data_IF_054317554256
#
_entry.id   IF_054317554256
#
_cell.length_a   1.000
_cell.length_b   1.000
_cell.length_c   1.000
_cell.angle_alpha   90.00
_cell.angle_beta   90.00
_cell.angle_gamma   90.00
#
_symmetry.space_group_name_H-M   'P 1'
#
loop_
_entity.id
_entity.type
_entity.pdbx_description
1 polymer ?
#
# COMPACT_ATOMS: atom_id res chain seq x y z
N UNK A 1 -21.05 23.50 21.02
CA UNK A 1 -21.05 22.16 21.63
C UNK A 1 -21.30 21.47 20.54
N UNK A 2 -22.42 21.13 20.47
CA UNK A 2 -22.27 19.83 19.44
C UNK A 2 -21.24 19.43 18.46
N UNK A 3 -20.99 20.47 17.77
CA UNK A 3 -19.60 20.59 16.65
C UNK A 3 -18.64 20.15 17.36
N UNK A 4 -18.57 20.56 18.43
CA UNK A 4 -16.63 20.27 19.48
C UNK A 4 -16.75 19.15 19.61
N UNK A 5 -17.94 18.44 20.56
CA UNK A 5 -18.50 16.91 20.56
C UNK A 5 -18.23 15.98 19.31
N UNK A 6 -18.76 16.53 18.17
CA UNK A 6 -18.40 15.46 17.08
C UNK A 6 -17.19 15.54 16.42
N UNK A 7 -16.27 17.15 16.76
CA UNK A 7 -14.94 16.64 15.92
C UNK A 7 -14.13 16.09 17.29
N UNK A 8 -14.30 15.82 18.38
CA UNK A 8 -13.45 14.89 19.58
C UNK A 8 -14.35 13.79 19.31
N UNK A 9 -15.17 13.37 19.23
CA UNK A 9 -15.33 11.89 19.07
C UNK A 9 -15.09 11.05 17.70
N UNK A 10 -15.23 11.72 16.59
CA UNK A 10 -15.22 11.32 15.31
C UNK A 10 -13.98 10.08 15.02
N UNK A 11 -12.93 11.18 15.11
CA UNK A 11 -11.62 10.50 14.94
C UNK A 11 -11.38 8.77 15.66
N UNK A 12 -11.82 8.75 17.02
CA UNK A 12 -12.57 7.38 17.65
C UNK A 12 -13.13 6.27 17.36
N UNK A 13 -14.17 7.10 16.64
CA UNK A 13 -15.44 6.20 15.65
C UNK A 13 -14.87 5.64 14.39
N UNK A 14 -13.98 6.50 13.77
CA UNK A 14 -13.37 6.45 12.45
C UNK A 14 -12.29 4.77 13.09
N UNK A 15 -11.26 5.36 13.33
CA UNK A 15 -9.98 4.51 14.00
C UNK A 15 -10.88 2.85 14.55
N UNK A 16 -11.95 3.08 15.17
CA UNK A 16 -13.01 1.69 15.89
C UNK A 16 -13.71 1.11 14.42
N UNK A 17 -13.64 1.62 13.93
CA UNK A 17 -14.49 1.11 12.13
C UNK A 17 -13.56 0.58 11.65
N UNK A 18 -12.07 1.45 11.59
CA UNK A 18 -11.23 0.97 10.60
C UNK A 18 -10.70 -0.35 11.50
N UNK A 19 -10.27 -0.36 12.37
CA UNK A 19 -9.60 -1.86 13.24
C UNK A 19 -10.76 -2.79 13.40
N UNK A 20 -12.25 -2.25 13.43
CA UNK A 20 -12.80 -4.05 13.08
C UNK A 20 -12.90 -4.46 11.42
N UNK A 21 -13.05 -3.36 10.86
CA UNK A 21 -12.60 -3.75 9.38
C UNK A 21 -11.23 -4.45 9.28
N UNK A 22 -10.42 -4.09 9.79
CA UNK A 22 -8.98 -4.63 9.84
C UNK A 22 -8.86 -5.66 10.68
N UNK A 23 -9.73 -6.12 11.37
CA UNK A 23 -9.40 -7.14 12.22
C UNK A 23 -9.69 -8.58 11.76
N UNK A 24 -10.04 -8.91 10.72
CA UNK A 24 -10.94 -9.58 9.60
C UNK A 24 -10.20 -9.80 8.09
N UNK A 25 -9.44 -9.87 7.90
CA UNK A 25 -8.48 -9.87 6.45
C UNK A 25 -7.81 -10.90 6.11
N UNK A 26 -8.70 -12.37 6.47
CA UNK A 26 -8.14 -13.66 6.29
C UNK A 26 -7.63 -14.42 6.78
N UNK A 27 -6.22 -14.50 5.92
CA UNK A 27 -5.29 -15.21 6.58
C UNK A 27 -4.27 -14.03 7.59
N UNK A 28 -5.02 -12.79 7.54
CA UNK A 28 -4.21 -11.75 7.75
C UNK A 28 -5.03 -10.32 9.03
N UNK A 29 -4.29 -9.87 9.79
CA UNK A 29 -5.11 -8.66 10.44
C UNK A 29 -4.66 -7.84 10.54
N UNK A 30 -5.17 -6.41 10.29
CA UNK A 30 -4.65 -4.86 10.85
C UNK A 30 -4.91 -4.51 11.85
N UNK A 31 -4.48 -3.34 12.58
CA UNK A 31 -4.22 -2.44 13.15
C UNK A 31 -4.19 -0.96 13.05
N UNK A 32 -4.69 0.06 13.28
CA UNK A 32 -4.01 1.33 12.99
C UNK A 32 -3.84 1.89 14.41
N UNK A 33 -2.61 2.74 14.72
CA UNK A 33 -2.68 3.44 16.33
C UNK A 33 -3.63 4.20 16.60
N UNK A 34 -3.90 5.80 15.47
CA UNK A 34 -4.90 6.43 15.56
C UNK A 34 -4.99 7.21 14.18
N UNK A 35 -6.27 7.98 14.32
CA UNK A 35 -6.80 8.77 13.13
C UNK A 35 -6.61 10.16 13.34
N UNK A 36 -6.38 11.09 12.78
CA UNK A 36 -6.49 12.44 12.68
C UNK A 36 -7.20 12.98 11.07
N UNK A 37 -8.48 13.80 11.71
CA UNK A 37 -9.58 14.39 11.26
C UNK A 37 -9.25 15.79 10.99
N UNK A 38 -8.79 16.40 9.38
CA UNK A 38 -8.88 17.83 8.87
C UNK A 38 -9.92 17.98 8.19
N UNK A 39 -11.89 17.74 8.96
CA UNK A 39 -12.63 17.72 7.56
C UNK A 39 -12.41 19.42 6.87
N UNK A 40 -12.59 19.88 7.43
CA UNK A 40 -11.99 21.81 6.96
C UNK A 40 -11.29 21.67 5.40
N UNK A 41 -10.31 20.75 5.72
CA UNK A 41 -9.34 20.59 4.39
C UNK A 41 -9.46 19.24 3.87
N UNK A 42 -10.85 18.97 3.74
CA UNK A 42 -10.89 17.53 2.94
C UNK A 42 -9.62 16.57 2.89
N UNK A 43 -8.66 17.15 4.59
CA UNK A 43 -7.31 15.79 4.46
C UNK A 43 -7.94 14.76 5.89
N UNK A 44 -7.40 13.76 6.52
CA UNK A 44 -7.42 12.37 6.99
C UNK A 44 -6.17 11.85 7.34
N UNK A 45 -5.47 11.64 8.25
CA UNK A 45 -3.90 10.41 8.62
C UNK A 45 -4.68 9.42 9.49
N UNK A 46 -3.68 8.60 8.93
CA UNK A 46 -4.28 7.51 9.35
C UNK A 46 -2.29 6.87 10.12
N UNK A 47 -2.01 7.17 11.29
CA UNK A 47 -1.13 6.76 12.09
C UNK A 47 -0.57 5.28 12.45
N UNK A 48 -0.21 4.83 11.69
CA UNK A 48 0.72 3.35 12.52
C UNK A 48 -0.57 2.35 12.53
N UNK A 49 -0.48 2.42 10.86
CA UNK A 49 -1.12 1.19 10.11
C UNK A 49 0.08 -0.26 10.23
N UNK A 50 -0.43 -1.36 10.81
CA UNK A 50 0.46 -2.30 10.92
C UNK A 50 -0.77 -3.53 10.35
N UNK A 51 -0.31 -4.37 9.57
CA UNK A 51 -0.76 -5.16 9.22
C UNK A 51 0.10 -6.72 9.32
N UNK A 52 -0.19 -7.96 9.68
CA UNK A 52 0.37 -8.92 10.32
C UNK A 52 -0.28 -10.49 9.66
N UNK A 53 0.09 -11.46 9.42
CA UNK A 53 0.05 -12.75 9.35
C UNK A 53 -0.51 -13.31 10.50
N UNK A 54 -1.87 -13.98 10.67
CA UNK A 54 -3.01 -14.36 11.72
C UNK A 54 -1.98 -15.20 12.48
N UNK A 55 -1.50 -16.39 11.86
CA UNK A 55 -0.98 -17.64 12.51
C UNK A 55 0.24 -17.19 13.58
N UNK A 56 0.57 -16.18 13.44
CA UNK A 56 1.75 -15.61 14.13
C UNK A 56 3.22 -15.72 14.11
N UNK A 57 3.00 -16.80 12.86
CA UNK A 57 4.28 -17.71 12.84
C UNK A 57 5.34 -16.92 12.12
N UNK A 58 5.27 -15.87 11.08
CA UNK A 58 6.27 -14.86 10.37
C UNK A 58 6.71 -13.68 11.04
N UNK A 59 8.12 -13.70 11.72
CA UNK A 59 8.48 -12.65 12.71
C UNK A 59 8.32 -11.04 12.06
N UNK A 60 7.96 -10.84 11.05
CA UNK A 60 7.81 -9.94 10.51
C UNK A 60 6.59 -9.11 10.03
N UNK A 61 6.09 -7.87 9.82
CA UNK A 61 4.40 -7.74 9.96
C UNK A 61 4.81 -7.51 7.93
N UNK A 62 3.69 -7.99 7.78
CA UNK A 62 3.56 -7.90 5.89
C UNK A 62 3.44 -6.42 5.54
N UNK A 63 2.84 -5.39 6.29
CA UNK A 63 2.40 -4.36 5.68
C UNK A 63 2.84 -3.24 7.24
N UNK A 64 3.61 -2.21 7.34
CA UNK A 64 3.78 -1.60 7.97
C UNK A 64 3.95 -0.02 7.21
N UNK A 65 2.69 0.98 7.88
CA UNK A 65 2.57 2.39 7.05
C UNK A 65 2.60 3.47 8.40
N UNK A 66 3.78 3.99 8.86
CA UNK A 66 3.77 5.03 9.99
C UNK A 66 2.63 5.76 9.80
N UNK A 67 2.73 7.03 8.36
CA UNK A 67 1.87 7.42 8.42
C UNK A 67 1.03 7.14 6.52
N UNK A 68 -0.15 7.24 6.90
CA UNK A 68 -1.00 7.32 5.62
C UNK A 68 -1.74 8.52 5.60
N UNK A 69 -1.72 9.94 4.53
CA UNK A 69 -2.36 10.79 4.63
C UNK A 69 -3.47 10.88 3.20
N UNK A 70 -4.54 11.11 3.60
CA UNK A 70 -5.43 11.30 2.21
C UNK A 70 -6.08 12.41 2.40
N UNK A 71 -5.57 13.07 1.04
CA UNK A 71 -6.28 14.75 0.39
C UNK A 71 -7.74 14.16 0.13
N UNK A 72 -8.81 14.64 0.11
CA UNK A 72 -10.38 14.51 -0.62
C UNK A 72 -9.99 16.16 -1.40
N UNK A 73 -10.65 16.07 -3.18
CA UNK A 73 -11.19 17.31 -3.30
C UNK A 73 -12.55 17.76 -3.26
N UNK A 74 -12.71 19.12 -2.68
CA UNK A 74 -13.92 19.24 -2.14
C UNK A 74 -14.34 19.42 -3.53
N UNK A 75 -13.66 20.39 -4.66
CA UNK A 75 -14.10 21.04 -5.62
C UNK A 75 -15.06 19.94 -6.86
N UNK A 76 -14.58 18.16 -6.54
CA UNK A 76 -14.72 17.26 -7.62
C UNK A 76 -15.99 16.53 -6.38
N UNK A 77 -15.98 16.75 -5.01
CA UNK A 77 -17.53 16.81 -4.41
C UNK A 77 -18.28 17.33 -4.70
N UNK A 78 -18.17 18.66 -4.82
CA UNK A 78 -19.27 19.54 -5.08
C UNK A 78 -19.94 20.08 -6.22
N UNK A 79 -18.88 19.79 -7.10
CA UNK A 79 -19.28 19.96 -8.81
C UNK A 79 -18.96 18.77 -9.95
N UNK A 80 -18.48 17.79 -9.26
CA UNK A 80 -18.33 16.01 -10.13
C UNK A 80 -19.06 15.53 -9.28
N UNK A 81 -19.61 15.54 -8.64
CA UNK A 81 -20.48 14.43 -7.72
C UNK A 81 -19.75 13.26 -7.26
N UNK A 82 -18.36 13.57 -7.64
CA UNK A 82 -16.99 12.10 -7.05
C UNK A 82 -16.13 12.53 -6.34
N UNK A 83 -16.53 12.13 -4.78
CA UNK A 83 -15.30 11.98 -3.91
C UNK A 83 -14.05 11.39 -4.72
N UNK A 84 -12.94 12.56 -4.98
CA UNK A 84 -11.72 12.12 -5.63
C UNK A 84 -10.62 12.04 -4.39
N UNK A 85 -9.96 11.44 -4.08
CA UNK A 85 -8.88 11.78 -3.11
C UNK A 85 -7.74 11.01 -3.27
N UNK A 86 -6.71 11.71 -3.22
CA UNK A 86 -4.70 11.34 -3.17
C UNK A 86 -4.47 10.43 -1.98
N UNK A 87 -3.66 9.81 -2.09
CA UNK A 87 -3.70 8.96 -0.73
C UNK A 87 -1.72 9.31 -1.34
N UNK A 88 -1.26 9.71 0.40
CA UNK A 88 0.38 9.74 0.54
C UNK A 88 0.99 8.64 1.42
N UNK A 89 1.33 7.75 1.35
CA UNK A 89 2.32 6.62 1.92
C UNK A 89 3.61 7.47 2.52
N UNK A 90 3.76 7.34 3.73
CA UNK A 90 5.15 7.78 4.29
C UNK A 90 6.35 6.74 4.84
N UNK A 91 7.12 6.23 4.35
CA UNK A 91 8.00 5.25 4.55
C UNK A 91 7.16 4.35 4.84
N UNK A 92 6.28 3.30 3.84
CA UNK A 92 5.99 2.38 4.21
C UNK A 92 6.40 1.20 3.99
N UNK A 93 6.60 0.31 4.85
CA UNK A 93 7.46 -1.49 4.33
C UNK A 93 6.40 -2.14 4.27
N UNK A 94 6.92 -3.21 2.86
CA UNK A 94 6.12 -4.62 2.66
C UNK A 94 7.31 -5.80 3.11
N UNK A 95 6.74 -6.37 3.66
CA UNK A 95 7.76 -7.56 3.74
C UNK A 95 6.88 -8.81 3.58
N UNK A 96 7.92 -9.25 2.01
CA UNK A 96 7.35 -10.89 1.88
C UNK A 96 7.76 -12.03 2.14
N UNK A 97 7.78 -13.19 2.73
CA UNK A 97 8.52 -14.09 3.20
C UNK A 97 7.87 -15.54 2.94
N UNK A 98 9.04 -16.05 2.05
CA UNK A 98 8.83 -17.44 1.45
C UNK A 98 9.63 -18.65 2.91
N UNK A 99 8.41 -19.32 3.80
CA UNK A 99 8.98 -20.37 4.55
C UNK A 99 9.18 -21.68 3.87
N UNK A 100 9.43 -21.44 2.37
CA UNK A 100 9.76 -22.94 1.87
C UNK A 100 8.79 -23.82 1.63
N UNK A 101 8.47 -24.97 2.49
CA UNK A 101 7.87 -26.17 2.35
C UNK A 101 6.57 -26.30 3.54
N UNK A 102 7.07 -24.82 4.47
CA UNK A 102 6.03 -24.66 5.36
C UNK A 102 5.27 -23.19 5.36
N UNK A 103 4.18 -23.60 4.62
CA UNK A 103 3.02 -22.45 4.15
C UNK A 103 2.69 -21.55 5.45
N UNK A 104 2.80 -21.93 6.27
CA UNK A 104 2.27 -21.10 7.85
C UNK A 104 3.58 -19.88 7.71
N UNK A 105 4.31 -20.48 7.58
CA UNK A 105 5.61 -19.62 7.60
C UNK A 105 6.00 -18.72 6.50
N UNK A 106 4.72 -18.28 5.00
CA UNK A 106 4.88 -18.25 4.48
C UNK A 106 3.78 -16.65 4.14
N UNK A 107 4.56 -15.78 3.80
CA UNK A 107 4.02 -14.18 3.77
C UNK A 107 4.07 -13.44 2.45
N UNK A 108 3.39 -13.99 1.47
CA UNK A 108 3.37 -13.71 -0.01
C UNK A 108 2.00 -12.57 -0.19
N UNK A 109 1.44 -12.55 0.77
CA UNK A 109 -0.31 -11.73 0.43
C UNK A 109 -1.16 -12.69 -0.51
N UNK A 110 -0.78 -14.06 -0.87
CA UNK A 110 -1.80 -14.90 -1.62
C UNK A 110 -2.96 -14.95 0.06
N UNK A 111 -4.40 -15.67 -0.28
CA UNK A 111 -5.17 -15.77 0.13
C UNK A 111 -6.23 -14.61 1.26
N UNK A 112 -5.87 -13.56 0.16
CA UNK A 112 -6.91 -12.54 0.84
C UNK A 112 -6.99 -11.34 -0.60
N UNK A 113 -7.96 -11.16 -0.47
CA UNK A 113 -8.60 -10.19 -2.24
C UNK A 113 -8.09 -8.80 -1.43
N UNK A 114 -7.09 -8.22 -1.92
CA UNK A 114 -6.65 -7.21 -1.64
C UNK A 114 -7.51 -5.94 -1.95
N UNK A 115 -7.57 -6.09 -3.36
CA UNK A 115 -8.99 -5.20 -3.96
C UNK A 115 -9.74 -4.87 -2.92
N UNK A 116 -10.40 -6.08 -2.64
CA UNK A 116 -11.75 -6.25 -2.06
C UNK A 116 -11.32 -5.14 -0.52
N UNK A 117 -10.31 -6.04 0.30
CA UNK A 117 -10.45 -5.54 1.19
C UNK A 117 -9.99 -3.44 1.36
N UNK A 118 -9.09 -3.63 0.52
CA UNK A 118 -8.60 -1.81 0.26
C UNK A 118 -10.11 -1.15 -0.31
N UNK A 119 -11.13 -1.47 -0.61
CA UNK A 119 -12.47 -0.87 -1.13
C UNK A 119 -13.40 -0.84 -0.04
N UNK A 120 -13.42 -2.06 0.90
CA UNK A 120 -13.69 -1.92 2.38
C UNK A 120 -13.22 -0.62 3.54
N UNK A 121 -12.07 -0.46 3.00
CA UNK A 121 -11.18 0.82 4.07
C UNK A 121 -11.44 1.80 3.69
N UNK A 122 -11.48 2.41 2.19
CA UNK A 122 -11.95 3.35 1.79
C UNK A 122 -12.86 3.24 0.65
N UNK A 123 -13.98 3.98 0.99
CA UNK A 123 -14.90 4.13 0.29
C UNK A 123 -15.15 5.36 -0.64
N UNK A 124 -13.66 5.57 -0.80
CA UNK A 124 -13.17 6.76 -1.99
C UNK A 124 -12.26 6.26 -2.83
N UNK A 125 -12.80 7.00 -3.87
CA UNK A 125 -12.21 7.01 -5.49
C UNK A 125 -10.85 7.46 -5.30
N UNK A 126 -9.51 6.51 -5.33
CA UNK A 126 -8.15 6.74 -5.20
C UNK A 126 -7.76 7.50 -6.71
N UNK A 127 -7.42 9.34 -6.98
CA UNK A 127 -7.07 8.99 -8.47
C UNK A 127 -5.79 8.92 -8.35
N UNK A 128 -4.63 9.38 -7.77
CA UNK A 128 -3.04 9.16 -7.28
C UNK A 128 -3.31 8.75 -6.07
N UNK A 129 -2.02 7.38 -5.92
CA UNK A 129 -1.23 7.27 -4.78
C UNK A 129 0.67 7.80 -5.03
N UNK A 130 0.79 8.05 -3.60
CA UNK A 130 2.20 8.58 -3.82
C UNK A 130 2.72 7.92 -2.95
N UNK A 131 4.16 7.01 -2.88
CA UNK A 131 5.24 6.61 -1.97
C UNK A 131 6.06 6.90 -2.10
N UNK A 132 6.24 7.75 -0.40
CA UNK A 132 7.78 8.12 -0.32
C UNK A 132 8.63 7.29 0.63
N UNK A 133 10.09 7.51 0.40
CA UNK A 133 10.51 6.75 0.88
C UNK A 133 10.30 5.46 1.92
N UNK A 134 9.62 4.65 0.58
CA UNK A 134 9.40 3.21 1.56
C UNK A 134 10.46 2.27 1.25
N UNK A 135 10.17 1.10 1.46
CA UNK A 135 10.90 -0.67 1.73
C UNK A 135 10.07 -1.68 1.40
N UNK A 136 10.48 -2.97 -0.03
CA UNK A 136 9.74 -3.94 -0.43
C UNK A 136 10.93 -4.72 -0.09
N UNK A 137 10.72 -5.78 1.55
CA UNK A 137 11.80 -7.32 1.63
C UNK A 137 11.29 -8.26 1.05
N UNK A 138 12.15 -8.99 0.84
CA UNK A 138 11.73 -10.50 0.49
C UNK A 138 12.64 -10.73 1.33
N UNK A 139 12.16 -11.82 2.55
CA UNK A 139 12.92 -12.33 3.36
C UNK A 139 12.56 -14.14 3.03
N UNK A 140 13.91 -15.30 3.49
CA UNK A 140 13.59 -16.62 3.37
C UNK A 140 14.66 -17.01 4.38
N UNK A 141 14.00 -17.40 5.86
CA UNK A 141 14.49 -17.37 7.15
C UNK A 141 15.19 -18.77 7.31
N UNK A 142 14.86 -19.81 6.32
CA UNK A 142 14.64 -21.45 6.33
C UNK A 142 15.83 -21.85 5.72
N UNK A 143 15.84 -20.81 4.23
CA UNK A 143 17.42 -21.38 4.11
C UNK A 143 18.71 -20.93 4.71
N UNK A 144 19.76 -21.60 3.89
CA UNK A 144 21.07 -21.39 4.50
C UNK A 144 21.86 -21.27 3.66
N UNK A 145 22.74 -19.60 3.58
CA UNK A 145 22.87 -18.93 4.21
C UNK A 145 20.70 -18.48 4.11
N UNK A 146 20.58 -17.47 5.18
CA UNK A 146 19.37 -17.32 5.29
C UNK A 146 19.04 -15.80 3.95
N UNK A 147 18.41 -15.86 3.10
CA UNK A 147 18.20 -14.53 1.82
C UNK A 147 17.53 -14.05 2.55
N UNK A 148 18.43 -12.80 2.27
CA UNK A 148 17.21 -11.07 2.82
C UNK A 148 17.86 -10.25 1.10
N UNK A 149 16.77 -9.85 0.54
CA UNK A 149 16.56 -8.36 -0.25
C UNK A 149 15.83 -7.93 -0.61
N UNK A 150 15.94 -6.67 0.00
CA UNK A 150 15.48 -5.39 -0.18
C UNK A 150 15.74 -4.54 -1.52
N UNK A 151 14.56 -3.51 -1.13
CA UNK A 151 14.51 -2.16 -2.70
C UNK A 151 14.53 -0.98 -1.46
N UNK A 152 15.23 -0.20 -0.75
CA UNK A 152 14.70 1.00 0.05
C UNK A 152 14.93 2.02 -1.24
N UNK A 153 14.31 3.28 0.07
CA UNK A 153 14.01 4.47 -0.58
C UNK A 153 13.42 4.48 -1.98
N UNK A 154 11.54 3.59 -2.01
CA UNK A 154 11.21 3.46 -2.93
C UNK A 154 9.97 4.58 -2.99
N UNK A 155 9.91 5.15 -3.86
CA UNK A 155 9.81 6.52 -4.14
C UNK A 155 8.83 6.49 -5.24
N UNK A 156 7.26 6.34 -5.54
CA UNK A 156 6.60 5.86 -6.56
C UNK A 156 5.30 6.62 -6.93
N UNK A 157 4.68 6.70 -7.83
CA UNK A 157 3.06 7.40 -7.84
C UNK A 157 2.78 6.66 -8.60
N UNK A 158 0.96 6.25 -8.15
CA UNK A 158 0.30 5.64 -9.08
C UNK A 158 -0.52 6.99 -9.79
N UNK A 159 -1.12 6.86 -10.54
CA UNK A 159 -2.21 7.99 -11.43
C UNK A 159 -3.21 7.16 -12.21
N UNK A 160 -4.30 8.31 -12.29
CA UNK A 160 -5.38 7.41 -12.56
C UNK A 160 -5.82 6.11 -12.24
N UNK A 161 -6.00 5.86 -11.21
CA UNK A 161 -6.90 4.42 -10.29
C UNK A 161 -8.47 4.61 -10.26
N UNK A 162 -9.14 6.31 -10.99
CA UNK A 162 -10.01 6.28 -10.99
C UNK A 162 -10.98 4.70 -12.04
N UNK A 163 -11.72 4.56 -12.18
CA UNK A 163 -13.17 3.76 -12.61
C UNK A 163 -13.27 4.71 -13.71
N UNK A 164 -12.58 5.52 -13.93
CA UNK A 164 -13.73 6.87 -14.69
C UNK A 164 -12.95 6.36 -16.04
N UNK A 165 -13.39 5.88 -17.79
CA UNK A 165 -13.62 5.44 -18.49
C UNK A 165 -13.39 6.76 -19.52
N UNK A 166 -12.32 6.72 -19.38
CA UNK A 166 -11.77 8.26 -20.95
C UNK A 166 -12.81 8.12 -22.13
N UNK A 167 -12.47 9.37 -22.50
CA UNK A 167 -12.89 9.46 -23.82
C UNK A 167 -13.28 8.65 -25.31
N UNK A 168 -12.39 7.99 -25.03
CA UNK A 168 -11.59 6.56 -25.33
C UNK A 168 -12.29 5.26 -25.39
N UNK A 169 -13.04 4.91 -24.24
CA UNK A 169 -13.19 3.72 -23.11
C UNK A 169 -11.98 3.63 -22.64
N UNK A 170 -10.90 3.92 -23.17
CA UNK A 170 -9.70 3.23 -21.93
C UNK A 170 -9.69 3.69 -20.52
N UNK A 171 -9.10 2.67 -19.74
CA UNK A 171 -9.04 2.98 -18.40
C UNK A 171 -7.16 2.43 -18.31
N UNK A 172 -6.28 3.64 -18.48
CA UNK A 172 -5.04 3.65 -18.34
C UNK A 172 -4.64 4.02 -16.91
N UNK A 173 -4.58 3.01 -16.10
CA UNK A 173 -3.58 3.46 -14.63
C UNK A 173 -2.24 3.51 -15.07
N UNK A 174 -1.26 4.42 -14.73
CA UNK A 174 -0.18 4.51 -15.03
C UNK A 174 1.21 4.41 -13.39
N UNK A 175 1.91 3.59 -13.45
CA UNK A 175 2.45 3.40 -12.74
C UNK A 175 4.26 4.06 -12.86
N UNK A 176 4.95 4.85 -11.60
CA UNK A 176 6.03 4.97 -12.02
C UNK A 176 7.13 4.78 -10.61
N UNK A 177 8.23 4.35 -10.36
CA UNK A 177 8.89 3.79 -9.33
C UNK A 177 10.15 4.14 -9.62
N UNK A 178 10.87 4.47 -8.95
CA UNK A 178 12.41 4.32 -7.94
C UNK A 178 12.94 3.94 -6.59
N UNK A 179 13.73 3.19 -6.93
CA UNK A 179 14.51 2.63 -5.70
C UNK A 179 15.80 2.15 -5.71
N UNK A 180 16.56 1.62 -4.51
CA UNK A 180 17.68 1.19 -4.61
C UNK A 180 17.67 -0.03 -4.04
N UNK A 181 18.06 -1.29 -5.26
CA UNK A 181 18.08 -2.25 -4.68
C UNK A 181 19.79 -2.56 -3.77
N UNK A 182 19.36 -3.58 -2.68
CA UNK A 182 20.38 -3.36 -1.68
C UNK A 182 20.97 -2.16 -1.51
N UNK A 183 20.50 -1.18 -1.24
CA UNK A 183 20.70 0.52 -0.83
C UNK A 183 21.63 0.82 -1.63
N UNK A 184 22.18 0.10 -3.00
CA UNK A 184 23.11 0.17 -3.67
C UNK A 184 23.28 0.93 -5.38
N UNK A 185 22.22 -0.45 -5.77
CA UNK A 185 21.70 -0.25 -7.30
C UNK A 185 20.47 0.56 -7.85
N UNK A 186 20.50 1.23 -8.26
CA UNK A 186 19.24 1.93 -8.73
C UNK A 186 18.06 1.27 -9.46
N UNK A 187 17.34 1.02 -8.82
CA UNK A 187 15.55 0.84 -9.74
C UNK A 187 15.20 1.47 -10.57
N UNK A 188 14.20 1.56 -11.28
CA UNK A 188 13.44 2.22 -12.40
C UNK A 188 12.56 1.12 -12.56
N UNK A 189 11.34 1.61 -12.41
CA UNK A 189 9.91 0.57 -12.91
C UNK A 189 8.60 1.23 -13.46
N UNK A 190 8.16 1.37 -14.18
CA UNK A 190 7.30 2.04 -15.01
C UNK A 190 5.90 0.99 -16.01
N UNK A 191 4.75 1.18 -15.52
CA UNK A 191 3.63 0.20 -15.34
C UNK A 191 2.15 1.15 -16.37
N UNK A 192 1.45 0.30 -17.56
CA UNK A 192 0.20 0.77 -17.78
C UNK A 192 -0.52 -0.18 -17.59
N UNK A 193 -1.53 -0.09 -17.08
CA UNK A 193 -2.53 -1.52 -16.70
C UNK A 193 -4.01 -0.26 -16.50
N UNK A 194 -5.18 -1.38 -16.46
CA UNK A 194 -6.29 -1.11 -16.60
C UNK A 194 -6.44 -1.98 -14.91
N UNK A 195 -6.97 -0.76 -14.37
CA UNK A 195 -6.86 -0.62 -12.91
C UNK A 195 -8.24 -1.83 -12.37
N UNK A 196 -8.89 -2.24 -13.22
CA UNK A 196 -10.70 -2.73 -12.92
C UNK A 196 -10.54 -4.37 -14.21
N UNK A 197 -9.57 -4.46 -14.48
CA UNK A 197 -9.23 -5.82 -15.16
C UNK A 197 -8.69 -6.41 -14.09
N UNK A 198 -8.29 -7.69 -14.67
CA UNK A 198 -7.90 -9.36 -14.01
C UNK A 198 -6.28 -8.62 -14.40
N UNK A 199 -5.68 -7.93 -14.62
CA UNK A 199 -4.03 -7.59 -15.25
C UNK A 199 -3.95 -8.53 -16.69
N UNK A 200 -4.78 -9.09 -16.94
CA UNK A 200 -4.57 -9.49 -18.48
C UNK A 200 -3.99 -8.53 -19.33
N UNK A 201 -4.09 -6.86 -19.78
CA UNK A 201 -3.31 -6.03 -20.20
C UNK A 201 -2.82 -5.58 -19.12
N UNK A 202 -1.20 -5.39 -19.08
CA UNK A 202 -0.41 -4.43 -18.14
C UNK A 202 1.20 -4.95 -19.67
N UNK A 203 1.74 -3.78 -19.98
CA UNK A 203 2.64 -3.07 -19.83
C UNK A 203 3.28 -2.52 -19.05
N UNK A 204 4.53 -3.33 -18.16
CA UNK A 204 5.63 -3.62 -17.27
C UNK A 204 6.97 -2.94 -18.33
N UNK A 205 7.66 -2.02 -17.50
CA UNK A 205 9.24 -1.89 -17.77
C UNK A 205 9.47 -1.86 -16.80
N UNK A 206 10.97 -2.73 -16.41
CA UNK A 206 11.90 -2.28 -15.27
C UNK A 206 13.24 -2.37 -15.66
N UNK A 207 14.21 -1.61 -14.97
CA UNK A 207 15.65 -0.99 -15.29
C UNK A 207 15.90 -1.04 -13.97
N UNK A 208 17.44 -2.21 -13.98
CA UNK A 208 18.44 -2.18 -12.91
C UNK A 208 19.66 -1.77 -13.39
N UNK A 209 20.59 -1.30 -12.88
CA UNK A 209 21.94 -0.56 -13.15
C UNK A 209 22.31 -0.90 -12.12
N UNK A 210 23.76 -1.50 -12.13
CA UNK A 210 24.71 -1.43 -11.35
C UNK A 210 24.95 -2.67 -10.18
N UNK A 211 24.33 -3.71 -10.81
CA UNK A 211 23.61 -5.06 -10.00
C UNK A 211 24.79 -5.82 -9.77
N UNK A 212 25.51 -5.71 -8.47
CA UNK A 212 27.10 -6.42 -8.38
C UNK A 212 26.50 -7.73 -7.88
N UNK A 213 26.77 -8.61 -8.88
CA UNK A 213 26.31 -9.75 -9.02
C UNK A 213 26.82 -11.09 -7.77
N UNK A 214 28.35 -10.44 -7.41
CA UNK A 214 29.04 -11.32 -6.59
C UNK A 214 28.20 -11.10 -5.27
N UNK A 215 27.67 -9.74 -4.69
CA UNK A 215 27.06 -10.18 -3.77
C UNK A 215 25.31 -10.62 -3.35
N UNK A 216 25.00 -10.99 -4.39
CA UNK A 216 23.93 -11.59 -4.26
C UNK A 216 23.85 -13.21 -4.74
N UNK A 217 25.59 -13.60 -4.81
CA UNK A 217 25.62 -15.16 -4.90
C UNK A 217 26.34 -15.94 -3.84
N UNK A 218 26.12 -14.86 -2.72
CA UNK A 218 26.20 -15.78 -1.31
C UNK A 218 24.49 -15.90 -0.66
N UNK A 219 23.93 -16.24 -1.74
CA UNK A 219 22.56 -16.69 -1.58
C UNK A 219 21.84 -17.99 -2.19
#
# INVERSE_FOLDING_TARGET
LVLIAVHIALPYLVRNYLNDKLANMGDYRGEIADVDLALWRGAYRINGLQIVKVDGKVPVPFVKAPLIEFAVSWHSLWYDHAVVAEGHFVRPQINFVDGGANKQASQTGKGTDWQEQLRKLLPITLNEVRIEDGEIAFHNFSSKPQVNINATAVNASFYNLTNVVDVKGKRDARFEGKALLQGQAPLEANATFDPLSDFEEFEFRFRARDLQLKRMNDF
#
